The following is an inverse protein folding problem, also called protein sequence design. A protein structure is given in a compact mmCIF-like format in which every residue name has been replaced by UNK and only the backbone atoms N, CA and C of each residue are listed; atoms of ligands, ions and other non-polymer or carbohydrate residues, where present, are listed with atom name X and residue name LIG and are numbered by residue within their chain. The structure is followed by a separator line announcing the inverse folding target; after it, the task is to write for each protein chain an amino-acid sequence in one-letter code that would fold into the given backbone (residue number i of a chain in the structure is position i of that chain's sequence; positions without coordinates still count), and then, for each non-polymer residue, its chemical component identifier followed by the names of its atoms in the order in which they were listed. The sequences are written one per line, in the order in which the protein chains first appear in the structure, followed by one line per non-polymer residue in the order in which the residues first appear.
data_IF_171563105986
#
_entry.id   IF_171563105986
#
_cell.length_a   1.000
_cell.length_b   1.000
_cell.length_c   1.000
_cell.angle_alpha   90.00
_cell.angle_beta   90.00
_cell.angle_gamma   90.00
#
_symmetry.space_group_name_H-M   'P 1'
#
loop_
_entity.id
_entity.type
_entity.pdbx_description
1 polymer ?
#
# COMPACT_ATOMS: atom_id res chain seq x y z
N UNK A 1 16.09 3.23 -35.07
CA UNK A 1 15.13 4.07 -34.51
C UNK A 1 15.28 5.55 -35.12
N UNK A 2 13.68 5.46 -35.52
CA UNK A 2 13.80 7.13 -36.17
C UNK A 2 13.56 8.40 -34.81
N UNK A 3 13.82 9.74 -35.50
CA UNK A 3 13.74 10.50 -33.95
C UNK A 3 13.11 11.52 -34.67
N UNK A 4 11.87 12.59 -34.30
CA UNK A 4 11.36 13.44 -34.90
C UNK A 4 11.78 14.29 -33.80
N UNK A 5 11.16 15.91 -34.53
CA UNK A 5 11.69 17.29 -33.11
C UNK A 5 10.25 17.23 -32.34
N UNK A 6 10.06 17.76 -31.38
CA UNK A 6 8.69 18.50 -30.40
C UNK A 6 7.60 18.59 -31.96
N UNK A 7 7.92 19.35 -32.63
CA UNK A 7 6.98 20.04 -33.67
C UNK A 7 6.20 18.93 -34.51
N UNK A 8 7.21 18.19 -34.83
CA UNK A 8 6.93 16.70 -35.42
C UNK A 8 6.17 15.46 -35.04
N UNK A 9 6.55 15.77 -33.83
CA UNK A 9 6.11 14.67 -32.11
C UNK A 9 4.89 14.92 -31.85
N UNK A 10 4.39 16.41 -32.17
CA UNK A 10 3.27 17.40 -31.79
C UNK A 10 2.05 16.47 -33.07
N UNK A 11 2.73 16.81 -34.23
CA UNK A 11 1.70 16.07 -35.18
C UNK A 11 1.46 14.78 -35.31
N UNK A 12 2.48 13.85 -35.10
CA UNK A 12 1.97 12.31 -34.90
C UNK A 12 1.39 11.89 -33.88
N UNK A 13 1.59 12.40 -32.54
CA UNK A 13 0.76 12.10 -31.39
C UNK A 13 -0.42 12.90 -31.45
N UNK A 14 -0.94 14.16 -32.04
CA UNK A 14 -2.03 14.82 -31.43
C UNK A 14 -1.72 15.38 -30.31
N UNK A 15 -0.92 15.28 -30.07
CA UNK A 15 -0.49 15.91 -28.61
C UNK A 15 -0.08 16.80 -28.34
N UNK A 16 -0.56 17.78 -27.09
CA UNK A 16 0.28 19.35 -26.83
C UNK A 16 1.44 19.01 -26.40
N UNK A 17 2.43 19.82 -26.72
CA UNK A 17 4.09 19.94 -25.83
C UNK A 17 3.53 19.56 -24.47
N UNK A 18 2.76 20.10 -23.88
CA UNK A 18 2.82 19.78 -22.40
C UNK A 18 2.15 18.30 -21.93
N UNK A 19 1.49 18.45 -22.57
CA UNK A 19 0.81 16.56 -22.52
C UNK A 19 2.33 15.77 -22.90
N UNK A 20 2.94 15.56 -23.70
CA UNK A 20 4.27 15.22 -24.29
C UNK A 20 5.22 15.19 -23.12
N UNK A 21 5.86 16.65 -22.93
CA UNK A 21 6.61 16.55 -21.59
C UNK A 21 5.85 15.87 -20.01
N UNK A 22 4.64 16.06 -19.85
CA UNK A 22 4.09 15.74 -19.00
C UNK A 22 4.21 13.96 -18.63
N UNK A 23 3.67 13.48 -20.00
CA UNK A 23 3.88 11.68 -19.86
C UNK A 23 5.35 11.40 -19.70
N UNK A 24 6.53 11.84 -20.34
CA UNK A 24 8.05 12.02 -19.86
C UNK A 24 8.39 11.93 -19.26
N UNK A 25 7.75 12.95 -17.96
CA UNK A 25 8.21 13.12 -16.59
C UNK A 25 7.28 12.13 -15.79
N UNK A 26 6.52 11.85 -16.07
CA UNK A 26 6.05 10.21 -14.97
C UNK A 26 6.59 9.33 -16.19
N UNK A 27 7.57 9.12 -17.14
CA UNK A 27 7.89 7.67 -17.87
C UNK A 27 9.40 8.47 -17.87
N UNK A 28 10.13 8.15 -16.84
CA UNK A 28 11.40 8.79 -17.17
C UNK A 28 12.34 7.68 -17.96
N UNK A 29 12.27 5.95 -18.06
CA UNK A 29 12.43 4.81 -18.88
C UNK A 29 12.58 5.55 -20.07
N UNK A 30 11.51 5.70 -20.68
CA UNK A 30 10.83 6.22 -21.86
C UNK A 30 11.61 7.60 -22.29
N UNK A 31 11.81 8.41 -20.91
CA UNK A 31 12.48 10.13 -21.34
C UNK A 31 13.89 9.59 -21.57
N UNK A 32 14.56 8.42 -21.21
CA UNK A 32 15.90 8.37 -21.34
C UNK A 32 15.96 7.68 -22.84
N UNK A 33 15.20 7.30 -23.57
CA UNK A 33 15.22 7.13 -24.86
C UNK A 33 15.25 7.82 -25.81
N UNK A 34 15.21 9.33 -25.11
CA UNK A 34 15.03 10.78 -26.24
C UNK A 34 16.59 11.12 -26.35
N UNK A 35 16.76 11.87 -27.83
CA UNK A 35 17.90 12.08 -27.75
C UNK A 35 17.73 13.97 -27.16
N UNK A 36 19.28 14.46 -26.96
CA UNK A 36 19.57 15.83 -26.65
C UNK A 36 20.67 15.98 -27.55
N UNK A 37 20.05 16.75 -28.64
CA UNK A 37 21.32 16.99 -29.54
C UNK A 37 21.06 18.04 -29.99
N UNK A 38 22.45 19.36 -30.36
CA UNK A 38 22.30 20.79 -30.62
C UNK A 38 20.98 21.79 -29.93
N UNK A 39 21.17 21.28 -28.74
CA UNK A 39 20.09 22.04 -27.83
C UNK A 39 18.91 22.02 -27.68
N UNK A 40 18.82 20.68 -28.33
CA UNK A 40 16.84 20.43 -28.56
C UNK A 40 17.41 18.86 -28.63
N UNK A 41 15.49 18.98 -28.05
CA UNK A 41 15.44 17.20 -27.89
C UNK A 41 14.58 16.60 -29.38
N UNK A 42 14.90 15.35 -29.31
CA UNK A 42 14.53 14.47 -30.49
C UNK A 42 13.78 13.12 -29.80
N UNK A 43 12.39 12.84 -30.07
CA UNK A 43 11.69 11.71 -29.44
C UNK A 43 11.51 10.58 -30.48
N UNK A 44 11.17 9.34 -30.01
CA UNK A 44 11.37 8.60 -31.19
C UNK A 44 10.31 8.36 -31.26
N UNK A 45 9.75 8.02 -33.17
CA UNK A 45 8.73 8.18 -33.36
C UNK A 45 7.83 7.19 -33.16
N UNK A 46 8.49 5.84 -33.03
CA UNK A 46 7.57 4.58 -31.98
C UNK A 46 7.04 4.95 -30.71
N UNK A 47 7.13 6.06 -29.93
CA UNK A 47 6.42 6.43 -28.67
C UNK A 47 5.19 7.15 -28.85
N UNK A 48 4.81 7.48 -30.65
CA UNK A 48 3.79 8.00 -30.82
C UNK A 48 2.28 6.88 -30.48
N UNK A 49 2.74 5.85 -30.65
CA UNK A 49 1.68 4.52 -30.26
C UNK A 49 0.88 4.70 -28.74
N UNK A 50 1.97 5.45 -27.59
CA UNK A 50 1.68 5.57 -26.37
C UNK A 50 0.51 6.44 -26.09
N UNK A 51 0.54 7.58 -26.94
CA UNK A 51 -0.07 9.01 -27.20
C UNK A 51 -1.54 8.21 -27.41
N UNK A 52 -1.55 7.64 -28.23
CA UNK A 52 -3.22 6.99 -29.02
C UNK A 52 -3.75 6.35 -27.84
N UNK A 53 -2.82 5.72 -27.07
CA UNK A 53 -3.30 4.20 -26.15
C UNK A 53 -2.53 4.93 -24.45
N UNK A 54 -2.23 6.03 -24.31
CA UNK A 54 -2.52 6.43 -22.98
C UNK A 54 -2.53 5.73 -21.77
N UNK A 55 -4.00 5.53 -21.78
CA UNK A 55 -4.69 4.65 -20.86
C UNK A 55 -4.62 3.20 -21.26
N UNK A 56 -4.34 2.61 -21.84
CA UNK A 56 -3.76 1.29 -22.35
C UNK A 56 -2.30 1.16 -21.46
N UNK A 57 -1.23 2.39 -21.60
CA UNK A 57 -0.11 2.33 -21.35
C UNK A 57 0.26 2.23 -19.46
N UNK A 58 -0.75 3.18 -19.37
CA UNK A 58 -0.93 2.99 -17.79
C UNK A 58 -1.85 2.01 -17.17
N UNK A 59 -2.84 1.46 -17.65
CA UNK A 59 -3.11 0.10 -17.27
C UNK A 59 -1.55 -0.75 -17.44
N UNK A 60 -1.43 -1.15 -18.35
CA UNK A 60 -0.50 -1.77 -18.33
C UNK A 60 0.83 -2.02 -17.44
N UNK A 61 1.17 -0.62 -17.01
CA UNK A 61 2.10 -0.17 -15.91
C UNK A 61 1.34 -0.66 -14.37
N UNK A 62 -0.04 -0.71 -14.68
CA UNK A 62 -0.68 -1.03 -13.15
C UNK A 62 -0.72 -2.33 -13.22
N UNK A 63 -0.75 -2.86 -14.32
CA UNK A 63 -0.82 -4.63 -14.35
C UNK A 63 0.49 -4.77 -14.32
N UNK A 64 1.33 -4.52 -14.36
CA UNK A 64 2.67 -4.89 -14.06
C UNK A 64 3.26 -5.13 -12.40
N UNK A 65 2.90 -4.05 -11.90
CA UNK A 65 2.84 -3.83 -10.93
C UNK A 65 2.22 -4.71 -9.52
N UNK A 66 0.91 -4.46 -10.38
CA UNK A 66 0.15 -6.11 -9.64
C UNK A 66 0.81 -7.35 -9.82
N UNK A 67 1.10 -7.63 -11.04
CA UNK A 67 2.06 -9.16 -11.49
C UNK A 67 3.29 -9.43 -10.56
N UNK A 68 3.93 -7.88 -10.44
CA UNK A 68 5.36 -8.09 -9.61
C UNK A 68 4.59 -8.21 -7.98
N UNK A 69 3.90 -7.40 -7.33
CA UNK A 69 3.24 -7.99 -5.92
C UNK A 69 2.62 -9.35 -5.82
N UNK A 70 2.18 -9.93 -6.96
CA UNK A 70 1.58 -11.99 -7.29
C UNK A 70 2.84 -12.64 -7.05
N UNK A 71 3.70 -11.74 -7.65
CA UNK A 71 5.35 -13.20 -7.68
C UNK A 71 6.15 -12.96 -6.35
N UNK A 72 6.12 -11.56 -5.89
CA UNK A 72 6.36 -11.52 -4.21
C UNK A 72 5.59 -12.53 -3.31
N UNK A 73 4.37 -12.09 -3.58
CA UNK A 73 3.35 -12.81 -2.90
C UNK A 73 3.42 -14.65 -2.56
N UNK A 74 4.05 -15.19 -4.27
CA UNK A 74 4.09 -16.45 -4.32
C UNK A 74 5.30 -16.44 -3.14
N UNK A 75 6.71 -16.09 -3.24
CA UNK A 75 7.53 -16.45 -3.33
C UNK A 75 7.93 -16.20 -1.52
N UNK A 76 7.23 -15.63 -0.82
CA UNK A 76 7.24 -15.61 0.65
C UNK A 76 6.06 -16.78 0.95
N UNK A 77 5.02 -17.02 0.50
CA UNK A 77 4.33 -18.17 0.23
C UNK A 77 4.76 -19.58 0.37
N UNK A 78 5.41 -19.31 -0.59
CA UNK A 78 6.65 -20.87 -0.49
C UNK A 78 7.05 -21.52 0.61
N UNK A 79 6.86 -20.47 1.15
CA UNK A 79 7.50 -21.20 3.04
C UNK A 79 6.12 -20.78 4.03
N UNK A 80 6.05 -22.39 3.99
CA UNK A 80 4.46 -22.43 4.91
C UNK A 80 5.19 -22.42 5.94
N UNK A 81 5.76 -22.56 6.91
CA UNK A 81 5.89 -22.33 8.42
C UNK A 81 6.64 -21.06 8.57
N UNK A 82 6.15 -20.15 7.73
CA UNK A 82 6.53 -18.50 7.91
C UNK A 82 5.53 -18.14 8.52
N UNK A 83 5.48 -16.90 9.01
CA UNK A 83 4.63 -15.85 10.03
C UNK A 83 3.62 -15.39 9.14
N UNK A 84 4.25 -15.15 8.10
CA UNK A 84 3.50 -14.19 6.91
C UNK A 84 2.82 -15.71 5.89
N UNK A 85 3.00 -16.50 6.02
CA UNK A 85 2.20 -17.81 5.48
C UNK A 85 0.63 -18.14 6.36
N UNK A 86 1.19 -17.99 7.50
CA UNK A 86 0.23 -18.15 8.98
C UNK A 86 -0.78 -16.81 9.00
N UNK A 87 -0.24 -15.70 8.69
CA UNK A 87 -1.22 -14.22 8.45
C UNK A 87 -1.79 -13.93 7.48
N UNK A 88 -1.21 -14.79 6.31
CA UNK A 88 -1.97 -14.50 4.94
C UNK A 88 -3.13 -15.92 4.99
N UNK A 89 -2.97 -17.12 5.59
CA UNK A 89 -4.45 -18.02 6.00
C UNK A 89 -5.40 -17.37 6.95
N UNK A 90 -5.20 -16.17 7.49
CA UNK A 90 -6.40 -15.64 8.57
C UNK A 90 -7.16 -14.48 7.88
N UNK A 91 -8.52 -15.07 8.47
CA UNK A 91 -9.24 -13.63 7.95
C UNK A 91 -9.09 -12.30 8.06
N UNK A 92 -9.26 -11.58 7.33
CA UNK A 92 -9.05 -10.04 7.44
C UNK A 92 -10.21 -9.49 7.06
N UNK A 93 -11.00 -8.08 7.56
CA UNK A 93 -12.07 -7.38 7.25
C UNK A 93 -11.35 -6.23 6.28
N UNK A 94 -10.40 -5.71 7.13
CA UNK A 94 -10.60 -4.53 6.47
C UNK A 94 -8.42 -4.15 6.86
N UNK A 95 -8.03 -3.43 5.97
CA UNK A 95 -6.88 -2.89 5.64
C UNK A 95 -6.81 -1.52 5.82
N UNK A 96 -5.61 -0.81 6.92
CA UNK A 96 -6.19 0.51 7.17
C UNK A 96 -4.27 1.00 7.10
N UNK A 97 -4.34 2.41 6.34
CA UNK A 97 -2.99 2.91 6.84
C UNK A 97 -3.07 4.91 7.30
N UNK A 98 -2.22 4.89 8.36
CA UNK A 98 -2.66 6.00 9.33
C UNK A 98 -1.49 7.08 8.85
N UNK A 99 -1.85 7.59 8.29
CA UNK A 99 -0.91 8.91 8.21
C UNK A 99 -0.34 10.15 9.25
N UNK A 100 0.45 9.94 10.57
CA UNK A 100 0.39 10.66 11.38
C UNK A 100 0.98 12.31 10.76
N UNK A 101 -0.60 13.50 11.31
CA UNK A 101 -0.07 14.73 10.64
C UNK A 101 1.02 15.44 11.32
N UNK A 102 1.08 14.99 12.73
CA UNK A 102 2.29 15.25 13.55
C UNK A 102 3.64 14.33 13.25
N UNK A 103 4.67 14.63 13.11
CA UNK A 103 6.05 13.80 13.18
C UNK A 103 6.04 12.82 14.24
N UNK A 104 5.94 11.71 14.60
CA UNK A 104 5.98 10.71 15.64
C UNK A 104 7.35 9.95 14.86
N UNK A 105 7.69 9.35 16.04
CA UNK A 105 8.84 8.45 16.45
C UNK A 105 8.12 7.09 16.44
N UNK A 106 9.20 5.83 15.87
CA UNK A 106 8.72 4.80 15.98
C UNK A 106 7.92 4.45 17.21
N UNK A 107 8.55 4.21 18.49
CA UNK A 107 8.02 4.07 19.92
C UNK A 107 6.33 4.52 19.67
N UNK A 108 6.33 5.94 19.46
CA UNK A 108 4.88 6.82 19.64
C UNK A 108 4.12 5.94 18.96
N UNK A 109 4.32 5.51 17.55
CA UNK A 109 3.48 5.42 16.67
C UNK A 109 2.66 3.50 17.17
N UNK A 110 4.04 2.87 17.53
CA UNK A 110 3.56 1.78 18.09
C UNK A 110 2.48 1.53 19.38
N UNK A 111 3.14 2.60 20.20
CA UNK A 111 2.03 2.93 21.13
C UNK A 111 0.76 3.00 20.90
N UNK A 112 0.58 4.44 19.76
CA UNK A 112 -0.59 3.97 19.26
C UNK A 112 -1.91 3.03 18.54
N UNK A 113 -1.33 2.22 17.85
CA UNK A 113 -1.47 1.07 17.43
C UNK A 113 -1.93 -0.03 19.00
N UNK A 114 -1.58 -0.07 19.63
CA UNK A 114 -2.40 -0.67 21.16
C UNK A 114 -3.05 -0.10 22.05
N UNK A 115 -3.02 1.07 22.02
CA UNK A 115 -3.95 2.26 22.20
C UNK A 115 -5.17 2.46 22.04
N UNK A 116 -4.96 1.72 20.15
CA UNK A 116 -6.16 1.73 19.09
C UNK A 116 -7.05 0.62 20.05
N UNK A 117 -6.00 -0.51 19.99
CA UNK A 117 -6.45 -2.33 20.10
C UNK A 117 -7.40 -2.24 21.73
N UNK A 118 -6.89 -1.72 22.54
CA UNK A 118 -7.60 -1.25 23.68
C UNK A 118 -9.02 -0.50 23.72
N UNK A 119 -8.51 0.90 22.90
CA UNK A 119 -10.03 0.79 22.69
C UNK A 119 -11.08 0.68 22.35
N UNK A 120 -11.10 -0.36 21.38
CA UNK A 120 -11.99 -0.68 20.48
C UNK A 120 -12.24 -2.28 21.63
N UNK A 121 -11.18 -2.93 21.97
CA UNK A 121 -11.21 -3.94 22.74
C UNK A 121 -12.27 -3.82 24.04
N UNK A 122 -12.33 -2.24 24.90
CA UNK A 122 -12.93 -2.31 25.83
C UNK A 122 -14.38 -1.72 25.34
N UNK A 123 -14.22 -1.49 24.03
CA UNK A 123 -16.06 -1.12 23.37
C UNK A 123 -16.62 -2.23 22.79
N UNK A 124 -16.20 -3.50 22.51
CA UNK A 124 -16.39 -4.26 21.49
C UNK A 124 -15.87 -5.93 22.10
N UNK A 125 -15.29 -5.67 22.77
CA UNK A 125 -13.98 -7.07 22.95
C UNK A 125 -14.79 -8.38 23.66
N UNK A 126 -16.15 -7.99 24.48
CA UNK A 126 -16.69 -8.88 24.32
C UNK A 126 -18.40 -9.25 23.48
N UNK A 127 -18.56 -8.66 22.22
CA UNK A 127 -19.49 -9.02 21.51
C UNK A 127 -18.63 -8.94 20.30
N UNK A 128 -17.81 -9.32 19.94
CA UNK A 128 -17.15 -9.67 18.61
C UNK A 128 -15.32 -10.13 18.99
N UNK A 129 -14.98 -11.15 18.27
CA UNK A 129 -13.42 -11.35 18.16
C UNK A 129 -12.77 -10.36 17.19
N UNK A 130 -12.19 -9.88 18.10
CA UNK A 130 -11.16 -8.49 17.21
C UNK A 130 -9.28 -9.01 17.14
N UNK A 131 -9.09 -8.67 16.22
CA UNK A 131 -7.31 -9.06 15.95
C UNK A 131 -6.80 -8.34 15.06
N UNK A 132 -5.99 -7.88 15.29
CA UNK A 132 -5.40 -6.67 14.54
C UNK A 132 -3.65 -6.90 14.21
N UNK A 133 -3.17 -6.63 13.20
CA UNK A 133 -1.81 -6.97 13.18
C UNK A 133 -1.53 -5.47 11.88
N UNK A 134 -0.15 -4.97 12.88
CA UNK A 134 0.25 -3.60 12.56
C UNK A 134 1.48 -3.72 11.92
N UNK A 135 2.11 -2.69 11.61
CA UNK A 135 3.38 -2.51 11.01
C UNK A 135 3.74 -0.99 10.85
N UNK A 136 5.41 -0.57 11.36
CA UNK A 136 5.37 0.86 12.07
C UNK A 136 6.59 1.19 10.91
N UNK A 137 6.46 1.98 9.70
CA UNK A 137 7.44 2.45 9.02
C UNK A 137 8.00 3.75 8.72
N UNK A 138 9.07 3.70 8.48
CA UNK A 138 9.49 5.74 8.20
C UNK A 138 8.46 5.59 6.81
N UNK A 139 8.38 7.25 6.72
CA UNK A 139 8.20 7.56 5.73
C UNK A 139 9.41 7.49 4.49
N UNK A 140 8.73 7.84 3.61
CA UNK A 140 9.64 7.72 2.03
C UNK A 140 10.02 8.85 1.81
N UNK A 141 9.54 10.59 1.95
CA UNK A 141 9.17 11.18 1.31
C UNK A 141 9.02 12.40 2.11
N UNK A 142 9.60 11.89 3.80
CA UNK A 142 9.34 12.85 5.14
C UNK A 142 9.69 12.33 6.27
N UNK A 143 10.36 13.09 7.53
CA UNK A 143 10.65 12.59 8.58
C UNK A 143 9.77 12.05 8.97
N UNK A 144 9.96 11.35 9.93
CA UNK A 144 8.44 10.57 11.14
C UNK A 144 8.23 9.02 10.63
N UNK A 145 7.02 8.54 11.48
CA UNK A 145 6.43 7.18 11.05
C UNK A 145 5.12 7.42 10.86
N UNK A 146 4.58 5.99 10.29
CA UNK A 146 2.97 5.69 9.96
C UNK A 146 3.02 4.75 10.19
N UNK A 147 1.81 3.78 10.07
CA UNK A 147 1.48 2.62 10.38
C UNK A 147 0.48 1.96 8.95
N UNK A 148 0.56 0.79 8.92
CA UNK A 148 -0.09 0.29 8.17
C UNK A 148 -0.38 -1.13 9.19
N UNK A 149 -1.96 -1.67 8.71
CA UNK A 149 -2.59 -2.09 9.81
C UNK A 149 -4.21 -3.23 9.01
N UNK A 150 -4.32 -4.66 9.58
CA UNK A 150 -5.26 -4.99 8.94
C UNK A 150 -5.50 -5.31 10.51
N UNK A 151 -7.62 -5.88 10.61
CA UNK A 151 -8.08 -6.35 10.97
C UNK A 151 -9.38 -6.78 11.03
N UNK A 152 -9.20 -8.14 11.91
CA UNK A 152 -10.46 -8.98 11.75
C UNK A 152 -11.22 -8.26 12.85
N UNK A 153 -12.65 -8.60 12.72
CA UNK A 153 -14.15 -8.76 13.08
C UNK A 153 -14.80 -9.32 12.66
N UNK A 154 -15.06 -10.46 13.59
CA UNK A 154 -15.82 -11.38 13.53
C UNK A 154 -17.23 -11.13 12.96
N UNK A 155 -17.73 -10.47 13.84
CA UNK A 155 -19.10 -9.82 13.55
C UNK A 155 -19.53 -8.98 12.65
N UNK A 156 -19.69 -8.99 11.07
CA UNK A 156 -20.08 -8.90 9.90
C UNK A 156 -21.26 -7.13 10.28
N UNK A 157 -21.72 -7.80 11.05
CA UNK A 157 -22.29 -5.92 11.43
C UNK A 157 -22.32 -5.01 12.25
N UNK A 158 -20.99 -5.29 12.80
CA UNK A 158 -20.43 -4.26 13.51
C UNK A 158 -19.13 -3.13 12.54
N UNK A 159 -18.60 -3.94 11.39
CA UNK A 159 -18.04 -3.96 10.31
C UNK A 159 -17.84 -1.88 10.22
N UNK A 160 -19.18 -1.50 9.71
CA UNK A 160 -19.21 -0.03 9.39
C UNK A 160 -19.01 0.55 10.83
N UNK A 161 -19.32 0.67 12.27
CA UNK A 161 -19.43 0.86 13.25
C UNK A 161 -17.18 0.98 13.39
N UNK A 162 -16.71 -0.09 13.79
CA UNK A 162 -15.86 -0.46 14.49
C UNK A 162 -14.67 1.07 13.44
N UNK A 163 -15.00 0.83 11.97
CA UNK A 163 -14.67 1.57 11.25
C UNK A 163 -14.36 3.01 11.27
N UNK A 164 -15.86 3.32 11.83
CA UNK A 164 -16.06 4.91 11.95
C UNK A 164 -15.31 5.44 13.33
N UNK A 165 -15.15 4.45 14.59
CA UNK A 165 -14.34 4.60 15.54
C UNK A 165 -12.91 4.46 15.35
N UNK A 166 -12.38 3.35 14.57
CA UNK A 166 -11.37 3.87 14.09
C UNK A 166 -10.54 5.47 13.59
N UNK A 167 -11.39 5.61 12.52
CA UNK A 167 -11.58 7.08 12.11
C UNK A 167 -11.87 8.16 13.15
N UNK A 168 -12.36 7.97 14.05
CA UNK A 168 -12.59 8.93 14.97
C UNK A 168 -11.32 8.91 15.87
N UNK A 169 -10.93 8.02 16.61
CA UNK A 169 -9.86 7.78 17.09
C UNK A 169 -8.51 8.42 16.22
N UNK A 170 -8.41 8.49 15.14
CA UNK A 170 -7.61 9.00 14.46
C UNK A 170 -7.99 10.40 13.61
N UNK A 171 -8.76 11.05 14.28
CA UNK A 171 -9.35 12.60 13.39
C UNK A 171 -8.97 13.48 13.34
N UNK A 172 -7.84 13.45 14.04
CA UNK A 172 -6.56 14.55 13.72
C UNK A 172 -6.14 14.10 12.53
N UNK A 173 -5.44 12.96 12.32
CA UNK A 173 -4.51 12.58 11.24
C UNK A 173 -5.07 11.79 9.86
N UNK A 174 -4.57 11.64 8.96
CA UNK A 174 -5.49 10.97 7.67
C UNK A 174 -5.44 9.62 7.54
N UNK A 175 -6.22 8.99 7.62
CA UNK A 175 -6.48 7.76 7.54
C UNK A 175 -7.18 7.12 6.49
N UNK A 176 -6.76 6.22 5.84
CA UNK A 176 -7.03 5.66 4.14
C UNK A 176 -7.62 4.44 4.67
N UNK A 177 -8.76 3.82 4.59
CA UNK A 177 -9.55 2.64 5.11
C UNK A 177 -9.73 1.54 3.61
N UNK A 178 -9.94 -0.03 3.31
CA UNK A 178 -10.48 -0.13 2.18
C UNK A 178 -10.61 -1.90 2.81
N UNK A 179 -11.53 -2.66 2.04
CA UNK A 179 -12.09 -3.64 2.14
C UNK A 179 -10.47 -4.63 2.17
N UNK A 180 -10.37 -5.67 3.07
CA UNK A 180 -9.20 -6.37 2.86
C UNK A 180 -9.14 -7.27 1.61
N UNK A 181 -8.23 -7.56 0.61
CA UNK A 181 -8.13 -8.36 -0.19
C UNK A 181 -6.89 -9.38 -0.12
N UNK A 182 -6.80 -10.21 -0.13
CA UNK A 182 -5.29 -11.25 0.22
C UNK A 182 -4.92 -12.01 -0.70
N UNK A 183 -5.15 -11.35 -1.85
CA UNK A 183 -4.56 -11.29 -3.30
C UNK A 183 -4.14 -9.68 -3.61
N UNK A 184 -4.23 -8.62 -2.84
CA UNK A 184 -3.56 -7.43 -2.94
C UNK A 184 -2.54 -7.41 -1.83
N UNK A 185 -1.40 -7.53 -2.18
CA UNK A 185 -0.31 -7.82 -1.20
C UNK A 185 -0.28 -6.84 0.34
N UNK A 186 -1.41 -6.61 0.61
CA UNK A 186 -1.63 -4.68 1.98
C UNK A 186 -0.76 -6.09 3.30
N UNK A 187 -1.26 -7.04 3.72
CA UNK A 187 0.07 -7.92 4.72
C UNK A 187 1.35 -8.25 4.34
N UNK A 188 1.57 -8.40 3.28
CA UNK A 188 2.68 -8.54 2.42
C UNK A 188 3.30 -7.01 2.24
N UNK A 189 3.06 -6.17 1.94
CA UNK A 189 3.32 -4.56 2.19
C UNK A 189 4.13 -4.70 3.56
N UNK A 190 3.38 -4.94 4.54
CA UNK A 190 3.53 -4.67 6.07
C UNK A 190 4.75 -5.76 6.54
N UNK A 191 4.92 -6.96 5.53
CA UNK A 191 5.94 -8.12 6.17
C UNK A 191 7.47 -7.66 5.19
N UNK A 192 7.07 -7.00 4.46
CA UNK A 192 8.44 -6.71 3.33
C UNK A 192 9.82 -7.00 3.40
N UNK A 193 10.12 -6.08 4.67
CA UNK A 193 11.24 -6.13 5.26
C UNK A 193 12.05 -6.65 6.43
N UNK A 194 11.04 -7.95 6.88
CA UNK A 194 10.85 -8.68 7.74
C UNK A 194 10.21 -7.82 9.06
N UNK A 195 10.10 -9.13 9.65
CA UNK A 195 9.32 -8.77 10.84
C UNK A 195 10.63 -8.66 11.98
N UNK A 196 11.56 -8.09 12.22
CA UNK A 196 12.06 -7.70 13.33
C UNK A 196 12.20 -6.37 13.81
N UNK A 197 12.17 -6.59 15.38
CA UNK A 197 12.01 -5.79 16.50
C UNK A 197 10.68 -5.28 16.61
N UNK A 198 10.69 -4.25 17.45
CA UNK A 198 9.16 -3.31 17.86
C UNK A 198 8.82 -2.42 16.56
N UNK A 199 8.60 -2.75 15.64
CA UNK A 199 7.91 -2.31 14.05
C UNK A 199 6.94 -3.38 14.07
N UNK A 200 6.46 -4.26 14.31
CA UNK A 200 5.26 -4.73 14.41
C UNK A 200 4.31 -5.20 15.93
N UNK A 201 2.77 -6.21 15.40
CA UNK A 201 2.75 -6.86 16.41
C UNK A 201 1.55 -7.22 16.16
N UNK A 202 1.06 -8.11 16.38
CA UNK A 202 -0.23 -9.16 16.33
C UNK A 202 -0.51 -9.60 17.76
N UNK A 203 -2.13 -8.44 18.14
CA UNK A 203 -3.13 -8.50 18.92
C UNK A 203 -4.07 -8.94 18.93
N UNK A 204 -4.95 -9.85 19.83
CA UNK A 204 -6.07 -10.48 19.70
C UNK A 204 -6.62 -10.15 21.22
N UNK A 205 -8.08 -10.42 20.93
CA UNK A 205 -9.17 -10.77 22.55
C UNK A 205 -9.13 -12.35 21.87
N UNK A 206 -9.04 -13.11 21.10
CA UNK A 206 -9.50 -14.73 21.78
C UNK A 206 -9.27 -14.91 22.74
N UNK A 207 -10.26 -15.45 23.67
CA UNK A 207 -9.48 -16.14 25.37
C UNK A 207 -8.79 -17.15 24.98
N UNK A 208 -8.07 -17.09 25.12
CA UNK A 208 -6.90 -17.93 25.59
C UNK A 208 -7.76 -19.30 26.79
N UNK A 209 -8.78 -20.08 25.99
CA UNK A 209 -8.86 -21.50 26.16
C UNK A 209 -7.84 -22.74 26.12
N UNK A 210 -6.93 -22.67 26.56
CA UNK A 210 -6.29 -23.21 27.30
C UNK A 210 -4.46 -22.39 28.14
N UNK A 211 -4.90 -22.96 29.14
CA UNK A 211 -5.14 -24.25 30.27
C UNK A 211 -5.26 -23.51 31.47
N UNK A 212 -6.49 -24.16 31.83
CA UNK A 212 -6.79 -24.26 33.22
C UNK A 212 -7.49 -25.32 33.57
N UNK A 213 -6.99 -26.82 33.42
CA UNK A 213 -7.53 -28.23 33.85
C UNK A 213 -6.46 -29.11 33.48
N UNK A 214 -6.14 -29.79 34.72
CA UNK A 214 -5.06 -30.47 35.73
C UNK A 214 -3.63 -30.25 35.66
#
# INVERSE_FOLDING_TARGET
MKYEKIKEFIKSTKSSKSTIYRFYKKNEDLFAETKFTNGKRFFPTDHARYFDSEIMFDENKILRQENQSMRNLIDCLADKESLQHTFWQMDWSFFFTVAYKLERNKTSCFKQMHGLYDYLNEKHGTSTELRLFFTTEPFTNRKGYHNHFVIHIEDKRLHEQIVTYIQEYFNYDRTDVSSYDKYKAGLFYMSKDGLSGEDWDFINNSSSTASNEN
#
